data_IF_324026101926
#
_entry.id   IF_324026101926
#
_cell.length_a   1.000
_cell.length_b   1.000
_cell.length_c   1.000
_cell.angle_alpha   90.00
_cell.angle_beta   90.00
_cell.angle_gamma   90.00
#
_symmetry.space_group_name_H-M   'P 1'
#
loop_
_entity.id
_entity.type
_entity.pdbx_description
1 polymer ?
#
# COMPACT_ATOMS: atom_id res chain seq x y z
N UNK A 1 11.96 -19.52 -18.15
CA UNK A 1 12.18 -19.10 -16.83
C UNK A 1 11.13 -18.24 -16.26
N UNK A 2 10.88 -18.89 -14.86
CA UNK A 2 10.02 -18.40 -14.09
C UNK A 2 10.43 -16.90 -13.78
N UNK A 3 10.10 -15.95 -14.09
CA UNK A 3 10.40 -14.73 -13.81
C UNK A 3 9.57 -14.37 -12.42
N UNK A 4 10.34 -14.93 -11.40
CA UNK A 4 9.46 -14.64 -9.51
C UNK A 4 9.70 -13.36 -9.61
N UNK A 5 8.45 -12.66 -9.54
CA UNK A 5 8.70 -10.99 -9.08
C UNK A 5 9.57 -11.14 -7.53
N UNK A 6 10.27 -10.30 -7.33
CA UNK A 6 10.38 -9.96 -5.41
C UNK A 6 9.85 -9.54 -4.70
N UNK A 7 8.87 -8.58 -5.45
CA UNK A 7 8.37 -7.56 -4.31
C UNK A 7 7.03 -7.53 -5.48
N UNK A 8 5.59 -6.91 -4.77
CA UNK A 8 4.24 -6.86 -4.92
C UNK A 8 4.16 -6.04 -3.93
N UNK A 9 3.89 -4.64 -4.49
CA UNK A 9 3.39 -3.31 -3.92
C UNK A 9 1.94 -3.37 -4.21
N UNK A 10 1.09 -3.13 -3.21
CA UNK A 10 -0.59 -3.41 -3.23
C UNK A 10 -1.08 -1.78 -2.84
N UNK A 11 -1.54 -1.45 -3.18
CA UNK A 11 -1.77 0.13 -3.23
C UNK A 11 -3.59 0.14 -3.72
N UNK A 12 -4.20 -0.10 -2.15
CA UNK A 12 -5.82 0.49 -2.29
C UNK A 12 -6.20 2.17 -2.30
N UNK A 13 -7.05 2.16 -2.83
CA UNK A 13 -7.06 3.76 -3.49
C UNK A 13 -8.58 4.14 -3.47
N UNK A 14 -8.72 5.47 -3.48
CA UNK A 14 -10.67 6.07 -3.29
C UNK A 14 -10.57 7.30 -3.40
N UNK A 15 -10.46 7.96 -4.56
CA UNK A 15 -10.12 9.37 -5.00
C UNK A 15 -8.97 10.08 -4.55
N UNK A 16 -8.31 9.42 -5.26
CA UNK A 16 -6.48 9.76 -5.16
C UNK A 16 -6.10 9.97 -6.62
N UNK A 17 -6.57 10.22 -7.47
CA UNK A 17 -6.43 10.55 -8.94
C UNK A 17 -4.74 11.76 -9.22
N UNK A 18 -5.03 12.33 -8.65
CA UNK A 18 -3.58 13.35 -7.97
C UNK A 18 -2.38 12.73 -7.63
N UNK A 19 -2.76 12.00 -6.74
CA UNK A 19 -1.49 11.35 -6.49
C UNK A 19 -0.74 10.18 -6.74
N UNK A 20 -2.19 9.12 -7.35
CA UNK A 20 -1.16 8.67 -7.74
C UNK A 20 0.53 8.11 -9.02
N UNK A 21 0.40 9.17 -10.07
CA UNK A 21 1.42 9.13 -11.14
C UNK A 21 2.85 9.18 -10.13
N UNK A 22 2.27 10.38 -9.32
CA UNK A 22 3.60 10.71 -8.39
C UNK A 22 4.07 9.33 -7.59
N UNK A 23 3.21 8.81 -7.03
CA UNK A 23 3.16 7.58 -5.94
C UNK A 23 4.09 6.51 -6.90
N UNK A 24 3.19 6.16 -7.67
CA UNK A 24 3.65 4.96 -9.01
C UNK A 24 4.88 5.58 -9.36
N UNK A 25 5.54 6.30 -9.70
CA UNK A 25 7.11 6.80 -10.51
C UNK A 25 8.04 6.94 -9.39
N UNK A 26 7.55 6.88 -8.06
CA UNK A 26 8.42 7.05 -7.08
C UNK A 26 8.76 5.62 -6.58
N UNK A 27 7.89 4.65 -6.58
CA UNK A 27 8.12 2.83 -6.41
C UNK A 27 8.91 2.78 -7.85
N UNK A 28 8.45 3.05 -8.92
CA UNK A 28 9.29 2.39 -10.00
C UNK A 28 10.63 2.92 -9.86
N UNK A 29 10.62 4.21 -9.27
CA UNK A 29 12.53 4.60 -8.91
C UNK A 29 13.45 3.21 -7.71
N UNK A 30 12.43 3.47 -7.12
CA UNK A 30 13.10 2.77 -5.81
C UNK A 30 13.17 1.33 -6.43
N UNK A 31 12.72 0.28 -7.39
CA UNK A 31 12.37 -0.75 -7.57
C UNK A 31 13.54 -0.68 -8.78
N UNK A 32 13.30 -0.23 -9.71
CA UNK A 32 14.92 -0.21 -10.43
C UNK A 32 16.08 0.17 -10.11
N UNK A 33 16.19 0.83 -9.37
CA UNK A 33 17.15 1.40 -8.59
C UNK A 33 17.79 0.28 -7.31
N UNK A 34 17.11 -0.62 -6.97
CA UNK A 34 17.81 -1.96 -6.08
C UNK A 34 17.28 -3.09 -7.20
N UNK A 35 17.32 -2.44 -8.74
CA UNK A 35 17.29 -4.28 -9.73
C UNK A 35 16.07 -5.27 -9.08
N UNK A 36 15.22 -5.03 -8.52
CA UNK A 36 13.74 -5.73 -7.75
C UNK A 36 12.87 -6.03 -9.40
N UNK A 37 12.63 -7.25 -9.79
CA UNK A 37 11.95 -8.06 -10.35
C UNK A 37 10.18 -7.39 -9.67
N UNK A 38 9.77 -6.53 -10.21
CA UNK A 38 8.29 -5.63 -9.61
C UNK A 38 7.02 -5.82 -10.06
N UNK A 39 5.69 -5.91 -9.25
CA UNK A 39 4.60 -5.03 -9.92
C UNK A 39 3.78 -4.19 -8.69
N UNK A 40 2.67 -3.22 -9.87
CA UNK A 40 2.29 -2.20 -8.91
C UNK A 40 0.86 -2.43 -8.63
N UNK A 41 0.01 -3.19 -7.83
CA UNK A 41 -1.67 -3.32 -8.29
C UNK A 41 -2.34 -2.85 -7.31
N UNK A 42 -2.68 -1.75 -8.42
CA UNK A 42 -3.51 -0.43 -7.90
C UNK A 42 -4.82 -0.53 -8.09
N UNK A 43 -5.53 -0.80 -6.83
CA UNK A 43 -7.26 -1.29 -6.32
C UNK A 43 -7.79 -0.32 -6.05
N UNK A 44 -8.70 0.16 -7.10
CA UNK A 44 -9.63 1.24 -7.16
C UNK A 44 -11.21 0.96 -6.42
N UNK A 45 -11.48 1.50 -5.20
CA UNK A 45 -12.78 0.82 -4.32
C UNK A 45 -13.56 1.79 -4.89
N UNK A 46 -13.49 2.03 -6.32
CA UNK A 46 -15.44 2.24 -6.93
C UNK A 46 -14.83 4.05 -6.61
N UNK A 47 -13.89 4.80 -6.90
CA UNK A 47 -13.67 6.23 -7.16
C UNK A 47 -14.61 6.79 -8.45
N UNK A 48 -14.64 7.97 -8.00
CA UNK A 48 -15.82 9.39 -8.94
C UNK A 48 -14.78 10.13 -9.21
N UNK A 49 -13.61 10.23 -9.20
CA UNK A 49 -12.51 11.27 -9.22
C UNK A 49 -11.75 11.60 -10.53
N UNK A 50 -11.89 10.50 -11.23
CA UNK A 50 -11.14 9.96 -12.37
C UNK A 50 -9.75 9.18 -11.99
N UNK A 51 -9.92 9.03 -10.97
CA UNK A 51 -8.69 7.55 -10.12
C UNK A 51 -8.80 6.69 -11.45
N UNK A 52 -9.59 5.96 -11.58
CA UNK A 52 -9.47 4.83 -12.34
C UNK A 52 -9.15 5.12 -14.07
N UNK A 53 -8.69 6.23 -14.56
CA UNK A 53 -8.87 6.77 -15.83
C UNK A 53 -7.23 7.17 -15.67
N UNK A 54 -6.59 7.23 -14.48
CA UNK A 54 -5.35 7.44 -14.28
C UNK A 54 -5.08 5.82 -14.38
N UNK A 55 -5.75 5.27 -13.67
CA UNK A 55 -4.87 3.98 -13.28
C UNK A 55 -4.50 3.18 -14.53
N UNK A 56 -5.99 3.28 -15.71
CA UNK A 56 -6.15 2.59 -16.95
C UNK A 56 -4.62 2.92 -17.32
N UNK A 57 -4.52 4.83 -17.73
CA UNK A 57 -3.29 5.10 -18.43
C UNK A 57 -1.21 4.51 -17.77
N UNK A 58 -1.92 5.01 -16.26
CA UNK A 58 -0.87 4.08 -16.19
C UNK A 58 -0.13 2.68 -16.05
N UNK A 59 -1.19 2.07 -16.44
CA UNK A 59 -1.08 0.24 -16.92
C UNK A 59 -0.47 0.54 -18.11
N UNK A 60 -1.41 1.39 -19.17
CA UNK A 60 -0.90 1.15 -20.83
C UNK A 60 0.60 1.92 -20.65
N UNK A 61 1.39 2.37 -19.88
CA UNK A 61 2.79 2.77 -19.86
C UNK A 61 3.81 1.98 -19.36
N UNK A 62 2.99 1.04 -18.53
CA UNK A 62 4.48 0.01 -17.92
C UNK A 62 3.73 -1.25 -17.47
N UNK A 63 3.97 -2.74 -18.39
CA UNK A 63 3.58 -3.47 -17.73
C UNK A 63 3.65 -4.40 -16.38
N UNK A 64 4.57 -3.57 -15.04
CA UNK A 64 4.44 -4.02 -13.99
C UNK A 64 3.30 -2.66 -12.90
N UNK A 65 2.57 -2.25 -13.93
CA UNK A 65 1.47 -1.88 -13.55
C UNK A 65 0.00 -2.56 -13.63
N UNK A 66 -0.44 -2.83 -12.49
CA UNK A 66 -1.87 -3.82 -12.61
C UNK A 66 -3.02 -2.88 -11.96
N UNK A 67 -4.44 -2.93 -12.89
CA UNK A 67 -5.30 -2.49 -11.87
C UNK A 67 -6.64 -3.31 -11.64
N UNK A 68 -7.15 -3.36 -10.65
CA UNK A 68 -8.46 -3.53 -10.55
C UNK A 68 -9.33 -2.84 -9.70
N UNK A 69 -10.33 -2.62 -10.41
CA UNK A 69 -11.21 -1.72 -10.39
C UNK A 69 -13.01 -2.15 -9.65
N UNK A 70 -13.22 -1.79 -8.61
CA UNK A 70 -14.54 -1.91 -8.59
C UNK A 70 -15.79 -1.32 -8.77
N UNK A 71 -16.58 -2.07 -8.58
CA UNK A 71 -18.05 -0.89 -9.03
C UNK A 71 -18.86 -0.18 -8.51
N UNK A 72 -18.19 0.10 -7.11
CA UNK A 72 -18.64 0.75 -5.95
C UNK A 72 -17.83 0.92 -4.76
N UNK A 73 -18.08 1.28 -4.14
CA UNK A 73 -16.96 1.40 -2.28
C UNK A 73 -17.33 0.51 -1.67
N UNK A 74 -16.15 -1.27 -1.60
CA UNK A 74 -16.57 -1.71 -0.72
C UNK A 74 -15.68 -1.69 1.10
N UNK A 75 -14.89 -0.92 0.85
CA UNK A 75 -14.05 -0.39 1.96
C UNK A 75 -12.71 -0.99 1.41
N UNK A 76 -11.64 -0.33 2.16
CA UNK A 76 -10.08 -0.73 1.71
C UNK A 76 -9.38 -1.85 2.38
N UNK A 77 -10.74 -2.88 3.55
CA UNK A 77 -10.23 -4.13 3.99
C UNK A 77 -10.78 -5.08 2.12
N UNK A 78 -11.81 -4.75 1.65
CA UNK A 78 -12.04 -5.35 0.28
C UNK A 78 -11.02 -5.65 -0.67
N UNK A 79 -10.17 -4.21 -0.87
CA UNK A 79 -9.36 -3.73 -1.77
C UNK A 79 -7.80 -4.61 -1.67
N UNK A 80 -7.91 -4.29 0.20
CA UNK A 80 -6.31 -5.10 0.31
C UNK A 80 -6.72 -6.70 -0.37
N UNK A 81 -7.90 -7.45 0.18
CA UNK A 81 -8.15 -8.60 -0.26
C UNK A 81 -7.86 -8.69 -1.28
N UNK A 82 -8.64 -8.16 -2.46
CA UNK A 82 -8.07 -8.38 -3.68
C UNK A 82 -6.78 -8.36 -4.47
N UNK A 83 -6.28 -7.28 -3.65
CA UNK A 83 -4.77 -7.24 -4.14
C UNK A 83 -3.79 -8.07 -3.62
N UNK A 84 -3.81 -8.48 -2.35
CA UNK A 84 -3.36 -9.73 -1.75
C UNK A 84 -3.83 -11.13 -2.75
N UNK A 85 -5.00 -10.82 -2.96
CA UNK A 85 -5.12 -12.52 -3.80
C UNK A 85 -4.52 -12.49 -5.42
N UNK A 86 -4.42 -10.93 -5.49
CA UNK A 86 -3.37 -11.05 -7.70
C UNK A 86 -2.32 -11.21 -6.60
N UNK A 87 -1.29 -10.53 -5.76
CA UNK A 87 -0.10 -10.47 -5.58
C UNK A 87 1.10 -11.91 -5.97
N UNK A 88 2.17 -11.28 -7.07
CA UNK A 88 2.63 -12.86 -7.13
C UNK A 88 4.24 -12.58 -6.84
N UNK A 89 4.48 -11.65 -6.36
CA UNK A 89 5.44 -11.30 -5.67
C UNK A 89 6.20 -12.08 -4.65
N UNK A 90 7.71 -12.24 -4.50
CA UNK A 90 7.76 -12.85 -2.77
C UNK A 90 7.60 -12.54 -1.68
N UNK A 91 7.73 -11.03 -1.43
CA UNK A 91 6.95 -10.50 -0.73
C UNK A 91 6.01 -9.55 -1.04
N UNK A 92 4.78 -8.97 -0.33
CA UNK A 92 3.54 -8.14 -0.66
C UNK A 92 3.65 -6.92 0.64
N UNK A 93 3.98 -5.72 -0.14
CA UNK A 93 4.04 -4.35 0.18
C UNK A 93 2.60 -3.68 0.05
N UNK A 94 2.45 -3.40 1.37
CA UNK A 94 0.82 -2.71 1.32
C UNK A 94 1.33 -0.81 1.46
N UNK A 95 0.75 -0.25 0.58
CA UNK A 95 0.93 1.29 0.50
C UNK A 95 -0.39 2.45 0.61
N UNK A 96 -0.54 3.17 1.28
CA UNK A 96 -1.57 4.10 1.31
C UNK A 96 -1.18 5.09 -0.10
N UNK A 97 -2.10 5.63 -0.90
CA UNK A 97 -2.17 6.44 -2.20
C UNK A 97 -1.88 7.86 -1.87
N UNK A 98 -2.31 8.02 -0.21
CA UNK A 98 -1.80 9.74 -0.23
C UNK A 98 -0.81 9.79 0.34
N UNK A 99 0.61 9.59 -0.26
CA UNK A 99 1.86 9.71 -0.67
C UNK A 99 2.21 10.02 1.32
N UNK A 100 1.83 9.38 1.90
CA UNK A 100 2.35 9.51 3.53
C UNK A 100 3.23 8.44 3.87
N UNK A 101 3.39 7.54 2.78
CA UNK A 101 4.14 6.35 3.19
C UNK A 101 5.42 6.59 2.38
N UNK A 102 6.49 6.17 2.43
CA UNK A 102 7.64 6.50 1.78
C UNK A 102 7.94 5.23 0.96
N UNK A 103 8.36 4.93 -0.48
CA UNK A 103 8.01 3.67 -1.56
C UNK A 103 10.33 3.37 -1.28
N UNK A 104 10.56 4.24 -0.02
CA UNK A 104 12.40 4.10 -0.13
C UNK A 104 12.04 3.47 1.47
N UNK A 105 11.51 3.42 2.03
CA UNK A 105 11.51 2.11 3.02
C UNK A 105 11.08 0.71 2.34
N UNK A 106 10.83 0.59 1.48
CA UNK A 106 10.13 -0.97 0.37
C UNK A 106 11.80 -1.94 0.76
N UNK A 107 12.95 -1.27 0.26
CA UNK A 107 13.95 -2.50 0.62
C UNK A 107 14.58 -3.06 2.02
N UNK A 108 14.54 -1.74 3.27
CA UNK A 108 14.49 -2.13 4.35
C UNK A 108 13.42 -3.21 5.03
N UNK A 109 11.91 -2.91 4.58
CA UNK A 109 10.78 -3.83 4.98
C UNK A 109 11.36 -5.28 4.39
N UNK A 110 11.56 -5.19 2.77
CA UNK A 110 11.86 -6.33 2.13
C UNK A 110 12.85 -7.19 2.64
N UNK A 111 14.10 -6.55 3.42
CA UNK A 111 15.23 -7.08 3.80
C UNK A 111 14.82 -7.98 5.00
N UNK A 112 14.07 -7.32 6.07
CA UNK A 112 13.56 -7.50 7.65
C UNK A 112 12.66 -8.50 7.03
N UNK A 113 11.53 -8.81 5.95
CA UNK A 113 11.29 -10.23 6.11
C UNK A 113 12.49 -11.33 5.45
N UNK A 114 13.08 -11.14 4.67
CA UNK A 114 13.95 -12.30 4.20
C UNK A 114 15.24 -12.63 4.78
N UNK A 115 15.91 -11.66 5.59
CA UNK A 115 17.14 -11.67 6.09
C UNK A 115 16.81 -12.19 7.27
N UNK A 116 15.69 -11.65 8.33
CA UNK A 116 15.63 -11.61 9.54
C UNK A 116 14.64 -12.37 9.93
N UNK A 117 13.39 -12.85 9.39
CA UNK A 117 12.96 -13.67 9.33
C UNK A 117 11.69 -13.71 9.81
N UNK A 118 11.01 -12.30 9.81
CA UNK A 118 9.76 -11.93 10.12
C UNK A 118 8.48 -12.32 9.16
N UNK A 119 7.95 -12.60 9.53
CA UNK A 119 6.11 -13.27 8.79
C UNK A 119 5.75 -11.49 8.47
N UNK A 120 5.31 -10.57 8.97
CA UNK A 120 5.01 -9.57 8.56
C UNK A 120 5.52 -8.37 9.61
N UNK A 121 6.26 -7.26 8.73
CA UNK A 121 6.41 -6.11 9.59
C UNK A 121 5.80 -4.58 9.36
N UNK A 122 5.50 -4.45 10.08
CA UNK A 122 4.61 -3.03 9.61
C UNK A 122 5.35 -1.66 10.12
N UNK A 123 5.24 -0.44 9.63
CA UNK A 123 6.01 0.66 9.36
C UNK A 123 5.52 1.31 10.75
N UNK A 124 6.17 2.04 11.36
CA UNK A 124 5.63 2.61 12.60
C UNK A 124 5.76 4.43 11.78
N UNK A 125 4.67 4.98 12.15
CA UNK A 125 4.47 6.56 11.48
C UNK A 125 4.60 7.14 13.19
N UNK A 126 6.38 7.64 12.94
CA UNK A 126 6.32 8.23 14.11
C UNK A 126 5.83 10.05 14.40
N UNK A 127 5.41 10.66 12.90
CA UNK A 127 4.75 12.02 13.21
C UNK A 127 3.35 11.40 12.24
N UNK A 128 2.19 11.66 12.66
CA UNK A 128 1.37 11.55 12.06
C UNK A 128 0.91 13.18 11.66
N UNK A 129 0.80 13.03 10.62
CA UNK A 129 0.40 14.97 9.94
C UNK A 129 -1.74 14.71 9.73
N UNK A 130 -2.62 13.69 10.95
CA UNK A 130 -3.26 13.74 11.08
C UNK A 130 -4.53 14.91 11.58
N UNK A 131 -4.95 15.68 11.39
CA UNK A 131 -5.98 16.78 11.87
C UNK A 131 -6.52 16.20 13.04
N UNK A 132 -6.29 17.43 13.98
CA UNK A 132 -6.16 17.19 15.84
C UNK A 132 -7.76 16.37 15.61
N UNK A 133 -8.79 16.76 15.41
CA UNK A 133 -10.44 16.10 15.22
C UNK A 133 -9.73 14.35 14.90
N UNK A 134 -8.89 13.72 14.22
CA UNK A 134 -8.72 12.54 14.20
C UNK A 134 -8.15 11.68 15.11
N UNK A 135 -7.40 12.45 15.83
CA UNK A 135 -6.23 12.01 16.75
C UNK A 135 -7.17 11.18 17.81
N UNK A 136 -8.52 11.86 18.48
CA UNK A 136 -8.78 11.94 19.51
C UNK A 136 -9.78 10.60 19.69
N UNK A 137 -10.52 10.63 18.60
CA UNK A 137 -11.60 9.03 18.50
C UNK A 137 -10.34 8.12 18.71
N UNK A 138 -9.52 7.92 17.17
CA UNK A 138 -8.29 6.70 17.76
C UNK A 138 -7.18 6.54 19.16
N UNK A 139 -7.27 7.41 19.99
CA UNK A 139 -6.68 7.59 21.31
C UNK A 139 -7.84 7.17 21.84
N UNK A 140 -9.05 7.06 22.33
CA UNK A 140 -10.13 6.59 23.06
C UNK A 140 -10.10 5.20 22.42
N UNK A 141 -10.59 5.04 21.08
CA UNK A 141 -10.69 3.43 20.92
C UNK A 141 -9.00 2.52 21.13
N UNK A 142 -8.09 3.09 20.59
CA UNK A 142 -7.12 2.17 21.38
C UNK A 142 -6.70 2.55 22.69
N UNK A 143 -7.03 2.96 23.90
CA UNK A 143 -7.09 2.76 25.41
C UNK A 143 -8.52 1.76 25.79
N UNK A 144 -9.47 1.43 25.17
CA UNK A 144 -10.34 0.74 24.90
C UNK A 144 -9.73 -0.60 24.47
N UNK A 145 -9.73 -0.49 23.50
CA UNK A 145 -8.80 -1.62 23.11
C UNK A 145 -7.64 -2.74 23.61
N UNK A 146 -6.71 -1.92 24.48
CA UNK A 146 -5.67 -2.07 25.17
C UNK A 146 -6.27 -2.94 26.91
N UNK A 147 -7.13 -1.74 26.81
CA UNK A 147 -7.97 -2.32 28.69
C UNK A 147 -8.43 -3.87 28.31
N UNK A 148 -9.53 -4.40 26.73
CA UNK A 148 -10.29 -5.49 26.37
C UNK A 148 -8.90 -6.40 26.07
N UNK A 149 -8.52 -6.33 25.12
CA UNK A 149 -7.23 -7.41 24.62
C UNK A 149 -5.98 -7.43 25.33
N UNK A 150 -5.57 -6.57 26.26
CA UNK A 150 -4.34 -6.71 26.68
C UNK A 150 -3.29 -6.58 25.58
N UNK A 151 -3.45 -6.16 24.20
CA UNK A 151 -2.40 -6.03 23.40
C UNK A 151 -1.64 -4.53 23.92
N UNK A 152 -1.01 -4.48 23.79
CA UNK A 152 0.07 -3.41 23.88
C UNK A 152 -0.09 -2.13 22.23
N UNK A 153 -0.91 -1.47 22.11
CA UNK A 153 -0.59 -0.81 20.69
C UNK A 153 0.18 0.33 20.69
N UNK A 154 1.25 0.66 19.56
CA UNK A 154 1.84 1.89 19.72
C UNK A 154 1.47 2.78 18.72
N UNK A 155 0.99 4.13 18.91
CA UNK A 155 0.25 5.27 18.40
C UNK A 155 2.03 6.06 17.59
#
# INVERSE_FOLDING_TARGET
MNNKLDISVVVPLYNEAESLPELVAWIDRVAVSHGYAYEVILVDDGSSDGSWEVVESLREKSPAIRGIGFARNYGKSAALYCGFAAAEGEVVITMDADLQDSPDEIPELRRMILEEGYDLVSGWKKKRRDPVGKRWPSKFFNWTARRVSGIKLHD
#
